data_IF_711491517573
#
_entry.id   IF_711491517573
#
_cell.length_a   1.000
_cell.length_b   1.000
_cell.length_c   1.000
_cell.angle_alpha   90.00
_cell.angle_beta   90.00
_cell.angle_gamma   90.00
#
_symmetry.space_group_name_H-M   'P 1'
#
loop_
_entity.id
_entity.type
_entity.pdbx_description
1 polymer ?
#
# COMPACT_ATOMS: atom_id res chain seq x y z
N UNK A 1 49.37 33.00 -22.29
CA UNK A 1 48.15 33.23 -22.08
C UNK A 1 47.13 32.56 -22.80
N UNK A 2 46.30 32.03 -22.20
CA UNK A 2 44.72 32.14 -22.21
C UNK A 2 43.97 31.16 -21.10
N UNK A 3 43.20 31.86 -20.05
CA UNK A 3 41.90 31.32 -19.41
C UNK A 3 41.20 31.17 -20.14
N UNK A 4 40.51 29.67 -20.05
CA UNK A 4 38.95 29.08 -20.36
C UNK A 4 38.36 28.30 -19.49
N UNK A 5 37.56 29.49 -18.61
CA UNK A 5 36.87 28.64 -17.63
C UNK A 5 35.78 28.45 -18.56
N UNK A 6 34.90 26.75 -18.42
CA UNK A 6 33.91 26.55 -18.48
C UNK A 6 33.39 26.04 -17.03
N UNK A 7 32.41 26.81 -16.53
CA UNK A 7 30.97 26.12 -15.63
C UNK A 7 30.52 25.45 -16.29
N UNK A 8 29.94 24.55 -15.72
CA UNK A 8 28.79 23.56 -15.72
C UNK A 8 28.59 22.05 -16.47
N UNK A 9 28.67 21.66 -15.38
CA UNK A 9 28.01 20.10 -15.60
C UNK A 9 27.05 19.91 -14.12
N UNK A 10 26.62 20.57 -13.87
CA UNK A 10 25.58 19.83 -13.01
C UNK A 10 23.98 19.94 -13.71
N UNK A 11 23.57 18.71 -14.25
CA UNK A 11 22.20 18.69 -15.07
C UNK A 11 22.45 17.22 -15.69
N UNK A 12 21.82 16.29 -14.46
CA UNK A 12 21.21 14.90 -15.23
C UNK A 12 20.68 13.87 -14.15
N UNK A 13 20.07 14.20 -12.93
CA UNK A 13 19.84 13.26 -11.73
C UNK A 13 18.72 13.47 -11.73
N UNK A 14 17.45 14.32 -12.21
CA UNK A 14 16.45 15.01 -11.61
C UNK A 14 15.34 14.53 -12.80
N UNK A 15 15.61 13.80 -13.70
CA UNK A 15 14.48 13.04 -15.02
C UNK A 15 13.58 11.63 -14.82
N UNK A 16 14.08 11.01 -13.85
CA UNK A 16 14.05 9.85 -13.49
C UNK A 16 12.81 8.80 -12.41
N UNK A 17 12.05 10.64 -12.20
CA UNK A 17 11.02 10.00 -11.24
C UNK A 17 9.72 11.18 -11.69
N UNK A 18 9.76 11.21 -12.44
CA UNK A 18 8.38 12.03 -12.60
C UNK A 18 7.70 11.21 -14.01
N UNK A 19 8.12 10.21 -14.79
CA UNK A 19 7.06 9.30 -15.57
C UNK A 19 6.44 8.72 -14.80
N UNK A 20 6.71 7.68 -13.53
CA UNK A 20 5.92 7.00 -12.51
C UNK A 20 4.64 8.39 -12.33
N UNK A 21 4.64 9.09 -11.61
CA UNK A 21 3.82 10.44 -11.37
C UNK A 21 2.96 10.74 -12.42
N UNK A 22 2.98 10.87 -13.89
CA UNK A 22 2.29 11.09 -14.80
C UNK A 22 1.35 10.06 -15.19
N UNK A 23 1.36 8.65 -15.07
CA UNK A 23 0.87 7.71 -15.34
C UNK A 23 -0.39 7.69 -14.78
N UNK A 24 -0.60 8.04 -13.46
CA UNK A 24 -1.33 7.92 -12.55
C UNK A 24 -2.42 9.15 -12.67
N UNK A 25 -2.49 9.64 -13.72
CA UNK A 25 -3.27 10.89 -13.96
C UNK A 25 -3.66 10.56 -15.66
N UNK A 26 -2.55 9.82 -16.34
CA UNK A 26 -3.26 9.38 -17.68
C UNK A 26 -4.68 8.33 -17.37
N UNK A 27 -4.62 7.17 -16.40
CA UNK A 27 -5.43 6.59 -16.38
C UNK A 27 -6.64 7.03 -15.38
N UNK A 28 -7.05 8.02 -15.87
CA UNK A 28 -8.80 8.34 -15.23
C UNK A 28 -9.75 6.89 -15.68
N UNK A 29 -9.33 5.54 -15.14
CA UNK A 29 -9.42 4.19 -15.57
C UNK A 29 -9.83 3.44 -14.64
N UNK A 30 -11.43 2.87 -14.57
CA UNK A 30 -12.08 2.33 -13.48
C UNK A 30 -11.71 1.27 -13.47
N UNK A 31 -12.04 0.05 -12.38
CA UNK A 31 -11.82 -0.83 -11.46
C UNK A 31 -11.22 -1.37 -12.47
N UNK A 32 -11.41 -2.02 -13.34
CA UNK A 32 -10.40 -2.62 -14.00
C UNK A 32 -8.65 -2.62 -14.99
N UNK A 33 -8.96 -1.24 -14.80
CA UNK A 33 -7.30 -0.45 -15.34
C UNK A 33 -6.61 -0.61 -13.71
N UNK A 34 -7.21 0.04 -12.76
CA UNK A 34 -6.56 -0.41 -11.77
C UNK A 34 -5.79 -1.74 -11.50
N UNK A 35 -6.72 -2.89 -11.50
CA UNK A 35 -6.47 -4.26 -11.55
C UNK A 35 -4.96 -4.71 -12.27
N UNK A 36 -5.88 -4.15 -13.59
CA UNK A 36 -4.25 -4.68 -14.58
C UNK A 36 -3.13 -4.36 -14.27
N UNK A 37 -2.80 -3.46 -13.28
CA UNK A 37 -1.72 -2.71 -12.72
C UNK A 37 -1.21 -3.17 -11.18
N UNK A 38 -2.18 -4.74 -10.86
CA UNK A 38 -1.75 -4.96 -10.04
C UNK A 38 -2.43 -4.04 -8.31
N UNK A 39 -3.10 -2.96 -8.82
CA UNK A 39 -3.72 -2.11 -7.82
C UNK A 39 -5.05 -2.37 -7.23
N UNK A 40 -5.59 -2.19 -6.33
CA UNK A 40 -6.86 -1.79 -5.54
C UNK A 40 -8.03 -0.91 -5.87
N UNK A 41 -8.76 -0.93 -6.48
CA UNK A 41 -10.10 -0.01 -7.09
C UNK A 41 -10.30 0.95 -5.69
N UNK A 42 -10.58 1.89 -5.33
CA UNK A 42 -10.90 2.88 -4.19
C UNK A 42 -11.69 4.16 -5.00
N UNK A 43 -12.74 4.55 -4.17
CA UNK A 43 -13.71 5.87 -4.98
C UNK A 43 -12.56 6.62 -5.16
N UNK A 44 -12.71 7.27 -6.25
CA UNK A 44 -11.99 8.32 -6.98
C UNK A 44 -9.97 8.22 -7.04
N UNK A 45 -9.28 6.83 -6.66
CA UNK A 45 -7.83 6.59 -6.71
C UNK A 45 -8.27 4.96 -7.17
N UNK A 46 -6.77 4.52 -7.37
CA UNK A 46 -5.91 3.39 -7.32
C UNK A 46 -5.21 3.44 -6.49
N UNK A 47 -5.32 2.42 -5.51
CA UNK A 47 -4.32 1.76 -4.46
C UNK A 47 -3.53 1.03 -5.05
N UNK A 48 -2.08 1.48 -5.07
CA UNK A 48 -0.97 0.82 -5.76
C UNK A 48 -0.33 0.22 -4.48
N UNK A 49 0.66 -1.13 -4.57
CA UNK A 49 1.46 -1.96 -3.43
C UNK A 49 2.48 -0.49 -2.84
N UNK A 50 2.73 0.38 -3.48
CA UNK A 50 3.29 1.49 -3.42
C UNK A 50 2.64 2.21 -1.59
N UNK A 51 1.44 2.02 -1.84
CA UNK A 51 0.90 2.81 -0.85
C UNK A 51 1.36 2.31 0.98
N UNK A 52 1.79 1.43 1.02
CA UNK A 52 2.77 1.06 2.04
C UNK A 52 4.18 1.98 2.33
N UNK A 53 4.91 1.79 1.69
CA UNK A 53 5.89 3.03 1.62
C UNK A 53 5.89 4.42 1.93
N UNK A 54 4.41 4.82 1.44
CA UNK A 54 3.97 5.95 1.77
C UNK A 54 2.76 6.66 2.59
N UNK A 55 2.65 5.84 3.26
CA UNK A 55 1.66 5.25 4.18
C UNK A 55 0.69 6.21 4.23
N UNK A 56 0.06 5.62 2.42
CA UNK A 56 -1.29 5.80 2.33
C UNK A 56 -2.35 4.98 1.53
N UNK A 57 -2.25 3.70 2.31
CA UNK A 57 -3.14 2.78 1.83
C UNK A 57 -4.74 2.69 2.15
N UNK A 58 -4.76 3.51 3.18
CA UNK A 58 -6.55 4.41 3.47
C UNK A 58 -6.72 3.17 4.76
N UNK A 59 -8.31 3.44 4.76
CA UNK A 59 -8.81 2.76 6.17
C UNK A 59 -10.00 2.31 4.86
N UNK A 60 -10.01 0.87 4.94
CA UNK A 60 -11.04 0.11 4.32
C UNK A 60 -12.62 -0.40 5.22
N UNK A 61 -13.78 -0.05 4.19
CA UNK A 61 -14.95 0.13 5.11
C UNK A 61 -14.69 -1.06 6.07
N UNK A 62 -14.72 -2.75 4.79
CA UNK A 62 -14.40 -3.70 4.94
C UNK A 62 -13.06 -4.37 4.44
N UNK A 63 -11.95 -4.92 5.54
CA UNK A 63 -10.73 -5.41 5.50
C UNK A 63 -11.04 -6.49 5.67
N UNK A 64 -11.54 -7.18 6.15
CA UNK A 64 -11.88 -8.57 6.37
C UNK A 64 -12.17 -9.37 5.20
N UNK A 65 -12.80 -8.73 4.35
CA UNK A 65 -13.11 -9.53 3.02
C UNK A 65 -11.87 -9.28 2.25
N UNK A 66 -10.82 -9.29 2.85
CA UNK A 66 -9.93 -9.11 1.54
C UNK A 66 -8.40 -10.07 2.65
N UNK A 67 -8.84 -11.18 3.22
CA UNK A 67 -8.05 -11.77 4.20
C UNK A 67 -7.24 -13.14 3.66
N UNK A 68 -8.68 -13.57 2.82
CA UNK A 68 -8.35 -14.59 2.10
C UNK A 68 -7.09 -14.34 0.51
N UNK A 69 -6.74 -12.91 0.31
CA UNK A 69 -5.83 -13.03 -0.36
C UNK A 69 -4.33 -12.83 0.42
N UNK A 70 -4.14 -12.75 2.03
CA UNK A 70 -3.12 -13.50 2.28
C UNK A 70 -2.55 -15.16 2.49
N UNK A 71 -1.44 -14.86 2.89
CA UNK A 71 -1.42 -16.43 3.24
C UNK A 71 0.56 -16.35 3.41
N UNK A 72 0.63 -17.24 5.44
CA UNK A 72 1.89 -17.13 6.01
C UNK A 72 2.84 -17.30 5.14
N UNK A 73 4.21 -16.00 5.68
CA UNK A 73 5.16 -15.37 5.00
C UNK A 73 5.24 -14.53 3.97
N UNK A 74 3.82 -14.13 3.72
CA UNK A 74 3.58 -12.89 2.96
C UNK A 74 4.11 -11.48 3.56
N UNK A 75 4.70 -10.85 2.91
CA UNK A 75 5.51 -9.76 3.28
C UNK A 75 4.35 -8.82 4.43
N UNK A 76 4.59 -7.72 5.45
CA UNK A 76 3.63 -6.76 5.97
C UNK A 76 3.23 -5.86 4.99
N UNK A 77 4.00 -5.43 4.14
CA UNK A 77 3.60 -4.79 2.87
C UNK A 77 2.45 -5.11 2.00
N UNK A 78 2.31 -6.56 1.73
CA UNK A 78 1.55 -6.91 0.91
C UNK A 78 -0.03 -6.92 1.98
N UNK A 79 0.61 -6.78 3.16
CA UNK A 79 -1.00 -7.23 4.05
C UNK A 79 -1.62 -5.86 4.60
N UNK A 80 -0.48 -4.85 4.54
CA UNK A 80 -1.09 -3.54 4.81
C UNK A 80 -1.75 -3.06 3.57
N UNK A 81 -1.07 -3.25 2.19
CA UNK A 81 -2.14 -3.22 1.10
C UNK A 81 -3.64 -3.56 0.86
N UNK A 82 -3.53 -5.16 0.98
CA UNK A 82 -4.73 -5.56 1.04
C UNK A 82 -5.77 -5.02 2.22
N UNK A 83 -5.00 -4.58 3.58
CA UNK A 83 -6.24 -4.79 4.66
C UNK A 83 -5.72 -3.30 5.13
N UNK A 84 -5.05 -2.07 4.55
CA UNK A 84 -5.23 -1.10 4.40
C UNK A 84 -4.35 -0.52 5.77
N UNK A 85 -4.74 0.75 6.04
CA UNK A 85 -3.97 1.18 7.30
C UNK A 85 -4.77 0.51 8.62
N UNK A 86 -3.40 0.06 9.58
CA UNK A 86 -4.07 -0.35 10.67
C UNK A 86 -4.61 0.32 11.71
N UNK A 87 -5.39 -0.07 12.33
CA UNK A 87 -5.96 0.16 13.32
C UNK A 87 -5.43 1.04 14.55
N UNK A 88 -4.43 -0.34 14.87
CA UNK A 88 -3.26 -0.53 16.12
C UNK A 88 -1.86 -1.50 15.68
N UNK A 89 -0.68 -0.72 15.92
CA UNK A 89 0.66 -1.25 15.62
C UNK A 89 1.21 -1.77 17.11
N UNK A 90 1.19 -2.93 17.20
CA UNK A 90 1.90 -3.57 18.74
C UNK A 90 3.17 -3.94 18.07
N UNK A 91 4.28 -4.29 18.97
CA UNK A 91 5.19 -5.24 18.64
C UNK A 91 5.73 -6.41 17.52
N UNK A 92 4.13 -7.19 17.99
CA UNK A 92 4.71 -8.07 17.05
C UNK A 92 3.34 -8.40 16.28
N UNK A 93 2.09 -7.24 16.09
CA UNK A 93 0.86 -7.14 15.37
C UNK A 93 0.29 -6.43 14.80
N UNK A 94 -0.34 -6.09 13.94
CA UNK A 94 -1.25 -5.37 13.50
C UNK A 94 -2.72 -5.65 13.69
N UNK A 95 -3.72 -4.47 13.98
CA UNK A 95 -5.02 -4.70 13.98
C UNK A 95 -6.20 -4.10 12.79
N UNK A 96 -6.97 -4.94 12.79
CA UNK A 96 -8.11 -3.92 11.81
C UNK A 96 -9.70 -4.07 12.41
N UNK A 97 -10.44 -3.00 11.87
CA UNK A 97 -12.01 -3.53 11.82
C UNK A 97 -12.79 -4.73 11.49
N UNK A 98 -12.87 -5.78 11.87
CA UNK A 98 -14.03 -6.58 10.98
C UNK A 98 -14.67 -6.09 9.98
N UNK A 99 -15.21 -4.82 9.98
CA UNK A 99 -15.89 -4.04 8.91
C UNK A 99 -16.90 -3.20 9.58
N UNK A 100 -17.52 -2.14 9.15
CA UNK A 100 -17.77 -1.21 9.65
C UNK A 100 -19.82 -1.18 9.27
N UNK A 101 -20.31 -1.29 10.45
CA UNK A 101 -20.53 -0.68 11.49
C UNK A 101 -19.57 -1.06 12.59
N UNK A 102 -19.21 -2.70 12.62
CA UNK A 102 -18.83 -3.52 13.78
C UNK A 102 -17.78 -2.75 14.52
N UNK A 103 -17.37 -3.36 15.91
CA UNK A 103 -16.57 -2.69 16.69
C UNK A 103 -15.49 -3.99 16.80
N UNK A 104 -15.71 -5.29 16.43
CA UNK A 104 -15.05 -6.14 15.87
C UNK A 104 -13.73 -5.97 15.31
N UNK A 105 -12.85 -6.68 15.71
CA UNK A 105 -11.12 -6.31 15.22
C UNK A 105 -10.89 -7.99 15.41
N UNK A 106 -9.84 -7.82 14.18
CA UNK A 106 -9.07 -9.03 13.59
C UNK A 106 -7.81 -9.01 13.96
N UNK A 107 -6.84 -9.61 13.61
CA UNK A 107 -5.32 -9.52 13.69
C UNK A 107 -4.67 -10.41 13.39
N UNK A 108 -3.34 -9.66 12.42
CA UNK A 108 -2.26 -10.24 11.97
C UNK A 108 -1.07 -10.24 12.70
N UNK A 109 -0.20 -11.68 13.15
CA UNK A 109 0.58 -12.06 13.69
C UNK A 109 1.86 -11.74 12.66
N UNK A 110 3.01 -10.78 12.87
CA UNK A 110 3.90 -10.11 12.19
C UNK A 110 4.90 -10.42 12.74
N UNK A 111 6.19 -11.21 12.32
CA UNK A 111 7.49 -11.51 12.75
C UNK A 111 7.93 -11.50 11.32
N UNK A 112 9.39 -10.70 11.73
CA UNK A 112 10.63 -10.71 10.75
C UNK A 112 10.06 -9.94 9.13
N UNK A 113 9.19 -8.76 9.68
CA UNK A 113 8.18 -8.09 8.62
C UNK A 113 7.29 -9.24 7.85
N UNK A 114 7.06 -10.42 8.18
CA UNK A 114 6.15 -11.29 7.47
C UNK A 114 4.67 -11.78 8.81
N UNK A 115 3.62 -11.80 7.54
CA UNK A 115 2.58 -12.83 8.04
C UNK A 115 3.44 -14.03 8.72
N UNK A 116 2.68 -14.30 9.90
CA UNK A 116 2.23 -15.68 10.75
C UNK A 116 0.99 -16.62 10.34
N UNK A 117 0.56 -15.63 10.62
CA UNK A 117 -0.83 -15.75 11.06
C UNK A 117 -2.21 -14.97 11.01
N UNK A 118 -3.71 -15.13 10.58
CA UNK A 118 -4.27 -13.97 10.84
C UNK A 118 -5.13 -14.86 12.28
N UNK A 119 -5.18 -13.98 13.07
CA UNK A 119 -6.73 -14.39 14.27
C UNK A 119 -7.95 -13.28 13.68
N UNK A 120 -8.80 -14.32 12.94
CA UNK A 120 -10.16 -14.03 12.27
C UNK A 120 -10.61 -13.49 12.98
N UNK A 121 -11.91 -12.50 12.43
CA UNK A 121 -13.14 -12.14 13.16
C UNK A 121 -13.77 -13.09 13.64
N UNK A 122 -14.71 -12.66 15.07
CA UNK A 122 -15.35 -14.23 15.44
C UNK A 122 -16.62 -13.53 14.94
N UNK A 123 -17.71 -14.77 14.11
CA UNK A 123 -18.82 -14.43 13.48
C UNK A 123 -19.89 -14.48 15.38
N UNK A 124 -20.24 -13.70 15.64
CA UNK A 124 -21.37 -14.50 17.25
C UNK A 124 -22.50 -14.99 16.06
#
# INVERSE_FOLDING_TARGET
MRRLIILGAVLAVAGLVVEEATQGRVLGQGPSACEAIGGKPAIGRCVTPACYWQGDCGHWANPARWVDRLKPGDPVSKVVFWLGEPLQRDADSLSWSCGKPSTDRFRAVIRDQRLVSVEQCKLD
#
